data_IF_275138561257
#
_entry.id   IF_275138561257
#
_cell.length_a   1.000
_cell.length_b   1.000
_cell.length_c   1.000
_cell.angle_alpha   90.00
_cell.angle_beta   90.00
_cell.angle_gamma   90.00
#
_symmetry.space_group_name_H-M   'P 1'
#
loop_
_entity.id
_entity.type
_entity.pdbx_description
1 polymer ?
#
# COMPACT_ATOMS: atom_id res chain seq x y z
N UNK A 1 2.62 7.64 12.27
CA UNK A 1 1.32 7.31 11.44
C UNK A 1 -0.08 7.86 10.84
N UNK A 2 -0.48 8.07 12.07
CA UNK A 2 -2.07 8.22 12.11
C UNK A 2 -2.82 9.88 11.39
N UNK A 3 -1.65 10.47 11.36
CA UNK A 3 -2.60 11.49 10.00
C UNK A 3 -2.61 10.97 8.15
N UNK A 4 -1.19 10.36 8.28
CA UNK A 4 -1.30 9.73 6.98
C UNK A 4 -2.36 8.66 6.54
N UNK A 5 -2.92 8.08 7.49
CA UNK A 5 -4.30 7.18 7.16
C UNK A 5 -5.08 7.82 7.30
N UNK A 6 -5.50 8.72 8.50
CA UNK A 6 -6.99 9.78 8.94
C UNK A 6 -6.78 10.64 8.50
N UNK A 7 -6.34 11.68 7.39
CA UNK A 7 -6.45 12.79 6.76
C UNK A 7 -5.95 11.96 5.27
N UNK A 8 -6.16 11.23 4.81
CA UNK A 8 -6.48 10.61 3.93
C UNK A 8 -7.09 11.48 2.22
N UNK A 9 -6.74 12.01 1.26
CA UNK A 9 -7.70 12.88 0.93
C UNK A 9 -8.08 11.84 -0.47
N UNK A 10 -8.06 10.61 -0.57
CA UNK A 10 -8.91 9.45 -1.70
C UNK A 10 -10.04 8.69 -0.64
N UNK A 11 -11.31 8.64 -1.07
CA UNK A 11 -12.41 7.87 -0.31
C UNK A 11 -11.51 6.44 -0.96
N UNK A 12 -10.27 6.08 -0.67
CA UNK A 12 -10.02 5.07 -0.56
C UNK A 12 -11.12 3.71 -0.35
N UNK A 13 -11.85 3.85 0.79
CA UNK A 13 -12.76 2.39 1.26
C UNK A 13 -13.61 2.17 0.37
N UNK A 14 -14.04 3.07 -0.74
CA UNK A 14 -15.17 3.26 -1.64
C UNK A 14 -14.64 2.12 -2.56
N UNK A 15 -13.22 2.41 -3.30
CA UNK A 15 -12.81 1.10 -4.22
C UNK A 15 -11.81 0.62 -3.79
N UNK A 16 -11.31 0.35 -2.60
CA UNK A 16 -10.73 -0.38 -2.38
C UNK A 16 -11.06 -1.32 -1.31
N UNK A 17 -11.17 -2.95 -1.08
CA UNK A 17 -11.45 -3.40 -0.21
C UNK A 17 -10.43 -4.08 0.58
N UNK A 18 -10.35 -4.08 1.76
CA UNK A 18 -9.12 -4.67 2.53
C UNK A 18 -9.39 -3.95 4.13
N UNK A 19 -8.38 -4.63 4.99
CA UNK A 19 -8.14 -4.01 6.45
C UNK A 19 -6.86 -3.41 6.80
N UNK A 20 -7.03 -2.35 7.71
CA UNK A 20 -5.93 -1.90 7.99
C UNK A 20 -5.96 -1.65 9.76
N UNK A 21 -5.28 -2.19 10.15
CA UNK A 21 -4.65 -1.45 11.65
C UNK A 21 -3.11 -0.69 11.99
N UNK A 22 -3.32 0.50 12.31
CA UNK A 22 -2.17 1.78 12.78
C UNK A 22 -2.61 1.77 14.16
N UNK A 23 -1.25 1.72 14.37
CA UNK A 23 -0.68 2.39 15.94
C UNK A 23 0.14 3.78 15.77
N UNK A 24 1.08 4.30 16.41
CA UNK A 24 2.13 5.43 16.11
C UNK A 24 2.92 5.43 14.95
N UNK A 25 3.85 3.95 15.27
CA UNK A 25 4.62 4.21 14.71
C UNK A 25 4.75 2.88 13.65
N UNK A 26 3.43 1.81 13.31
CA UNK A 26 3.19 0.86 12.48
C UNK A 26 1.88 1.40 11.93
N UNK A 27 1.71 0.70 10.47
CA UNK A 27 0.82 0.24 9.94
C UNK A 27 0.87 -0.99 8.89
N UNK A 28 -0.27 -1.61 9.34
CA UNK A 28 -0.19 -2.86 8.39
C UNK A 28 -1.80 -2.93 7.66
N UNK A 29 -1.70 -3.38 6.08
CA UNK A 29 -2.80 -3.27 5.79
C UNK A 29 -2.68 -4.55 4.83
N UNK A 30 -3.96 -5.30 5.09
CA UNK A 30 -4.23 -6.48 4.17
C UNK A 30 -5.31 -6.26 2.88
N UNK A 31 -5.20 -6.05 1.68
CA UNK A 31 -5.67 -5.36 0.66
C UNK A 31 -6.75 -7.09 -0.48
N UNK A 32 -7.56 -7.29 -0.58
CA UNK A 32 -8.12 -8.30 -0.65
C UNK A 32 -8.77 -7.91 -2.38
N UNK A 33 -9.21 -6.59 -2.47
CA UNK A 33 -9.57 -6.16 -3.56
C UNK A 33 -8.94 -4.50 -3.81
N UNK A 34 -8.00 -4.50 -4.93
CA UNK A 34 -7.45 -3.43 -5.73
C UNK A 34 -8.26 -3.33 -7.16
N UNK A 35 -8.20 -2.09 -7.03
CA UNK A 35 -9.14 -1.39 -8.55
C UNK A 35 -8.39 -2.02 -9.86
N UNK A 36 -7.22 -0.94 -9.37
CA UNK A 36 -5.64 -1.20 -10.16
C UNK A 36 -5.42 -2.76 -10.93
N UNK A 37 -5.24 -3.36 -9.79
CA UNK A 37 -4.76 -4.52 -10.01
C UNK A 37 -5.81 -5.19 -11.09
N UNK A 38 -7.31 -5.14 -10.64
CA UNK A 38 -8.26 -5.33 -11.73
C UNK A 38 -7.85 -5.23 -13.11
N UNK A 39 -7.86 -4.11 -13.41
CA UNK A 39 -7.61 -3.52 -14.56
C UNK A 39 -6.32 -3.57 -15.30
N UNK A 40 -5.30 -4.15 -14.41
CA UNK A 40 -4.26 -4.05 -14.74
C UNK A 40 -4.27 -5.85 -15.33
N UNK A 41 -4.57 -6.62 -14.81
CA UNK A 41 -4.74 -8.08 -15.24
C UNK A 41 -5.96 -8.38 -16.44
N UNK A 42 -6.90 -7.65 -16.70
CA UNK A 42 -7.93 -7.17 -17.29
C UNK A 42 -7.21 -7.15 -19.18
N UNK A 43 -5.83 -6.07 -18.60
CA UNK A 43 -5.13 -5.91 -20.00
C UNK A 43 -3.83 -6.78 -20.18
N UNK A 44 -3.73 -8.00 -19.53
CA UNK A 44 -2.66 -8.62 -19.65
C UNK A 44 -1.17 -8.04 -19.14
N UNK A 45 -1.17 -7.02 -18.47
CA UNK A 45 -0.33 -5.67 -18.19
C UNK A 45 0.18 -5.77 -16.98
N UNK A 46 -0.01 -6.69 -15.97
CA UNK A 46 0.08 -6.99 -14.50
C UNK A 46 1.76 -6.40 -14.12
N UNK A 47 3.21 -6.64 -15.22
CA UNK A 47 4.13 -6.16 -15.32
C UNK A 47 4.27 -4.54 -15.43
N UNK A 48 3.53 -3.99 -16.01
CA UNK A 48 3.16 -2.47 -16.19
C UNK A 48 2.90 -1.92 -14.62
N UNK A 49 1.67 -2.33 -14.36
CA UNK A 49 1.00 -2.83 -13.31
C UNK A 49 2.02 -2.53 -12.06
N UNK A 50 3.08 -3.27 -11.67
CA UNK A 50 3.65 -2.98 -10.56
C UNK A 50 4.11 -2.24 -10.66
N UNK A 51 4.76 -1.04 -11.62
CA UNK A 51 5.28 0.29 -11.42
C UNK A 51 4.59 1.26 -10.58
N UNK A 52 3.31 0.76 -10.85
CA UNK A 52 2.29 1.75 -9.68
C UNK A 52 2.11 1.24 -8.30
N UNK A 53 2.36 -0.13 -7.98
CA UNK A 53 2.90 -0.47 -6.50
C UNK A 53 4.05 0.47 -5.58
N UNK A 54 4.66 0.64 -6.67
CA UNK A 54 6.24 1.64 -6.76
C UNK A 54 5.98 3.16 -5.61
N UNK A 55 4.47 3.79 -6.55
CA UNK A 55 4.56 5.05 -6.32
C UNK A 55 4.08 5.00 -4.42
N UNK A 56 3.70 3.66 -3.54
CA UNK A 56 2.99 3.91 -2.30
C UNK A 56 4.38 4.21 -1.58
N UNK A 57 5.57 3.35 -1.63
CA UNK A 57 7.10 3.32 -0.77
C UNK A 57 7.47 5.08 -1.51
N UNK A 58 7.78 5.31 -2.35
CA UNK A 58 8.03 7.20 -2.84
C UNK A 58 7.15 7.79 -2.22
N UNK A 59 5.72 7.85 -2.09
CA UNK A 59 4.95 8.58 -1.26
C UNK A 59 5.08 8.77 0.18
N UNK A 60 5.36 7.50 1.05
CA UNK A 60 5.83 7.28 1.73
C UNK A 60 6.60 8.07 2.74
N UNK A 61 8.19 7.42 1.87
CA UNK A 61 9.58 8.12 2.30
C UNK A 61 9.56 9.54 1.92
N UNK A 62 8.45 10.45 0.92
CA UNK A 62 8.89 12.01 1.14
C UNK A 62 7.78 12.31 1.77
N UNK A 63 6.74 11.55 2.27
CA UNK A 63 6.41 12.39 3.75
C UNK A 63 6.79 11.96 4.83
N UNK A 64 7.44 10.95 5.10
CA UNK A 64 8.72 10.58 6.16
C UNK A 64 9.58 9.65 5.97
N UNK A 65 11.13 9.78 6.09
CA UNK A 65 12.35 9.38 5.11
C UNK A 65 12.40 8.42 6.00
N UNK A 66 12.31 8.45 7.49
CA UNK A 66 12.24 6.98 8.36
C UNK A 66 11.60 5.91 8.10
N UNK A 67 10.85 6.16 7.19
CA UNK A 67 9.42 4.90 6.68
C UNK A 67 10.33 3.76 6.13
N UNK A 68 10.54 2.65 6.80
CA UNK A 68 10.66 1.16 6.27
C UNK A 68 9.72 0.98 6.01
N UNK A 69 9.25 0.38 4.45
CA UNK A 69 8.19 -0.06 3.78
C UNK A 69 8.22 -1.39 2.99
N UNK A 70 7.45 -2.49 3.22
CA UNK A 70 7.15 -3.99 3.20
C UNK A 70 6.20 -4.15 2.32
N UNK A 71 6.73 -5.01 1.29
CA UNK A 71 5.34 -5.62 0.32
C UNK A 71 5.18 -6.89 -0.04
N UNK A 72 5.26 -7.97 1.47
CA UNK A 72 5.28 -9.12 0.98
C UNK A 72 4.53 -9.99 0.09
N UNK A 73 3.24 -9.54 -0.03
CA UNK A 73 2.51 -9.69 -1.28
C UNK A 73 1.74 -9.03 -1.61
N UNK A 74 1.43 -9.57 -3.37
CA UNK A 74 0.95 -8.48 -3.96
C UNK A 74 0.19 -9.23 -5.28
N UNK A 75 -1.11 -8.86 -5.23
CA UNK A 75 -1.73 -9.54 -6.29
C UNK A 75 -1.60 -9.68 -7.49
N UNK A 76 -0.99 -8.62 -7.99
CA UNK A 76 0.07 -8.57 -9.31
C UNK A 76 0.85 -9.26 -9.86
N UNK A 77 1.17 -9.65 -8.80
CA UNK A 77 2.49 -11.45 -8.53
C UNK A 77 2.03 -12.82 -8.46
N UNK A 78 0.66 -12.48 -8.55
CA UNK A 78 -0.22 -13.91 -8.81
C UNK A 78 -0.86 -13.88 -7.01
N UNK A 79 -0.53 -13.32 -6.17
CA UNK A 79 -0.54 -13.63 -4.28
C UNK A 79 -2.31 -13.04 -4.37
N UNK A 80 -2.94 -14.28 -3.75
CA UNK A 80 -4.52 -13.70 -3.27
C UNK A 80 -4.53 -12.05 -2.78
N UNK A 81 -3.96 -11.88 -2.13
CA UNK A 81 -4.32 -10.46 -1.64
C UNK A 81 -2.89 -9.84 -1.48
N UNK A 82 -2.88 -8.08 -1.34
CA UNK A 82 -2.27 -7.72 -1.46
C UNK A 82 -1.34 -7.38 0.39
N UNK A 83 -0.31 -6.64 1.13
CA UNK A 83 0.21 -6.89 1.82
C UNK A 83 0.89 -5.68 1.84
N UNK A 84 0.95 -4.89 2.96
CA UNK A 84 1.35 -3.33 3.51
C UNK A 84 1.71 -3.38 4.51
N UNK A 85 2.80 -3.51 4.82
CA UNK A 85 3.84 -3.42 6.47
C UNK A 85 5.11 -1.95 6.17
N UNK A 86 4.26 -0.93 7.40
CA UNK A 86 4.82 0.24 7.19
C UNK A 86 5.32 -0.18 8.59
N UNK A 87 6.64 0.44 8.77
CA UNK A 87 7.23 0.81 10.29
C UNK A 87 7.86 2.56 10.30
N UNK A 88 7.64 3.19 11.23
CA UNK A 88 8.45 4.56 11.31
C UNK A 88 9.59 3.82 12.19
N UNK A 89 10.94 4.17 11.95
CA UNK A 89 12.36 4.00 12.54
C UNK A 89 12.59 4.57 13.37
N UNK A 90 13.07 4.73 14.43
CA UNK A 90 13.82 5.80 15.03
C UNK A 90 14.87 6.49 14.52
N UNK A 91 15.04 7.77 14.75
CA UNK A 91 16.88 8.55 14.36
C UNK A 91 17.20 7.91 15.86
N UNK A 92 18.44 7.57 15.21
CA UNK A 92 19.01 7.13 15.97
C UNK A 92 20.20 8.86 16.31
#
# INVERSE_FOLDING_TARGET
MENLSKYYDMPLKEAWKGTSKVDEVTYHSEVSFCPFAKVWKEKGAEEIGLIYCEQDIALMKAYNPNINFKRPKNVLKGDEICILDVKVESQE
#
